data_IF_582776436891
#
_entry.id   IF_582776436891
#
_cell.length_a   1.000
_cell.length_b   1.000
_cell.length_c   1.000
_cell.angle_alpha   90.00
_cell.angle_beta   90.00
_cell.angle_gamma   90.00
#
_symmetry.space_group_name_H-M   'P 1'
#
loop_
_entity.id
_entity.type
_entity.pdbx_description
1 polymer ?
2 non-polymer ?
3 non-polymer ?
4 non-polymer ?
5 water ?
#
# COMPACT_ATOMS: atom_id res chain seq x y z
N UNK A 21 3.60 -11.80 -11.64
CA UNK A 21 3.64 -11.41 -13.07
C UNK A 21 2.23 -11.24 -13.66
N UNK A 22 1.31 -12.15 -13.37
CA UNK A 22 -0.12 -12.07 -13.78
C UNK A 22 -0.98 -11.72 -12.57
N UNK A 23 -2.00 -10.89 -12.75
CA UNK A 23 -3.00 -10.60 -11.72
C UNK A 23 -4.29 -11.34 -12.07
N UNK A 24 -4.79 -12.10 -11.09
CA UNK A 24 -6.08 -12.82 -11.19
C UNK A 24 -7.02 -12.23 -10.15
N UNK A 25 -8.32 -12.44 -10.33
CA UNK A 25 -9.33 -12.16 -9.30
C UNK A 25 -9.04 -13.09 -8.13
N UNK A 26 -8.84 -12.51 -6.94
CA UNK A 26 -8.59 -13.23 -5.69
C UNK A 26 -9.73 -14.20 -5.35
N UNK A 27 -10.98 -13.91 -5.71
CA UNK A 27 -12.14 -14.76 -5.35
C UNK A 27 -12.25 -15.99 -6.25
N UNK A 28 -11.95 -15.91 -7.54
CA UNK A 28 -12.33 -17.01 -8.49
C UNK A 28 -11.18 -17.35 -9.47
N UNK A 29 -10.11 -16.56 -9.57
CA UNK A 29 -8.97 -16.89 -10.45
C UNK A 29 -9.10 -16.34 -11.89
N UNK A 30 -10.15 -15.58 -12.20
CA UNK A 30 -10.29 -14.91 -13.51
C UNK A 30 -9.03 -14.12 -13.85
N UNK A 31 -8.50 -14.27 -15.04
CA UNK A 31 -7.33 -13.49 -15.55
C UNK A 31 -7.74 -12.02 -15.72
N UNK A 32 -7.03 -11.08 -15.09
CA UNK A 32 -7.44 -9.65 -15.06
C UNK A 32 -6.34 -8.79 -15.71
N UNK A 33 -5.09 -8.85 -15.24
CA UNK A 33 -4.05 -7.90 -15.71
C UNK A 33 -2.66 -8.49 -15.50
N UNK A 34 -1.63 -7.67 -15.63
CA UNK A 34 -0.21 -8.09 -15.64
C UNK A 34 0.60 -6.97 -15.01
N UNK A 35 1.71 -7.31 -14.38
CA UNK A 35 2.60 -6.30 -13.76
C UNK A 35 3.10 -5.37 -14.87
N UNK A 36 3.36 -5.93 -16.06
CA UNK A 36 3.85 -5.21 -17.26
C UNK A 36 2.87 -4.06 -17.62
N UNK A 37 1.60 -4.14 -17.21
CA UNK A 37 0.54 -3.20 -17.66
C UNK A 37 0.27 -2.13 -16.60
N UNK A 38 1.08 -2.07 -15.55
CA UNK A 38 0.92 -1.01 -14.52
C UNK A 38 1.22 0.34 -15.15
N UNK A 39 0.51 1.39 -14.75
CA UNK A 39 0.64 2.78 -15.27
C UNK A 39 0.91 3.74 -14.13
N UNK A 40 2.08 4.42 -14.07
CA UNK A 40 2.31 5.48 -13.09
C UNK A 40 1.51 6.77 -13.37
N UNK A 41 0.23 6.81 -13.00
CA UNK A 41 -0.63 8.03 -13.11
C UNK A 41 -0.17 9.04 -12.05
N UNK A 42 0.18 10.26 -12.45
CA UNK A 42 0.74 11.32 -11.56
C UNK A 42 2.04 10.91 -10.89
N UNK A 43 2.82 9.99 -11.50
CA UNK A 43 4.15 9.61 -10.99
C UNK A 43 4.14 8.34 -10.15
N UNK A 44 2.97 7.75 -9.84
CA UNK A 44 2.89 6.51 -9.01
C UNK A 44 1.77 5.63 -9.56
N UNK A 45 1.99 4.31 -9.65
CA UNK A 45 0.91 3.36 -10.04
C UNK A 45 -0.07 3.21 -8.86
N UNK A 46 0.38 3.42 -7.63
CA UNK A 46 -0.47 3.26 -6.43
C UNK A 46 -1.04 4.60 -5.97
N UNK A 47 -2.36 4.67 -5.81
CA UNK A 47 -3.11 5.82 -5.24
C UNK A 47 -4.01 5.34 -4.11
N UNK A 48 -3.85 5.88 -2.92
CA UNK A 48 -4.74 5.55 -1.77
C UNK A 48 -5.84 6.62 -1.71
N UNK A 49 -7.10 6.22 -1.88
CA UNK A 49 -8.25 7.15 -2.00
C UNK A 49 -9.36 6.71 -1.04
N UNK A 50 -10.31 7.60 -0.74
CA UNK A 50 -11.56 7.25 -0.03
C UNK A 50 -12.78 7.76 -0.81
N UNK A 51 -13.87 6.97 -0.76
CA UNK A 51 -15.16 7.33 -1.41
C UNK A 51 -16.02 8.08 -0.39
N UNK A 52 -17.19 8.60 -0.78
CA UNK A 52 -18.07 9.30 0.16
C UNK A 52 -18.65 8.38 1.25
N UNK A 53 -18.59 7.06 1.09
CA UNK A 53 -18.98 6.06 2.14
C UNK A 53 -17.74 5.67 3.03
N UNK A 54 -16.64 6.47 2.85
CA UNK A 54 -15.50 6.57 3.78
C UNK A 54 -14.66 5.29 3.73
N UNK A 55 -14.93 4.52 2.63
CA UNK A 55 -14.19 3.30 2.31
C UNK A 55 -12.88 3.72 1.65
N UNK A 56 -11.78 3.19 2.19
CA UNK A 56 -10.41 3.49 1.70
C UNK A 56 -10.00 2.34 0.77
N UNK A 57 -9.50 2.68 -0.40
CA UNK A 57 -9.02 1.71 -1.41
C UNK A 57 -7.59 2.06 -1.75
N UNK A 58 -6.76 1.02 -1.84
CA UNK A 58 -5.41 1.05 -2.44
C UNK A 58 -5.60 0.73 -3.91
N UNK A 59 -5.57 1.75 -4.76
CA UNK A 59 -5.87 1.59 -6.21
C UNK A 59 -4.54 1.51 -6.95
N UNK A 60 -4.40 0.47 -7.78
CA UNK A 60 -3.29 0.33 -8.74
C UNK A 60 -3.84 0.68 -10.11
N UNK A 61 -3.18 1.62 -10.80
CA UNK A 61 -3.55 2.04 -12.15
C UNK A 61 -2.90 1.10 -13.17
N UNK A 62 -3.70 0.62 -14.13
CA UNK A 62 -3.28 -0.24 -15.25
C UNK A 62 -3.68 0.41 -16.56
N UNK A 63 -2.82 0.32 -17.57
CA UNK A 63 -3.13 0.79 -18.94
C UNK A 63 -4.19 -0.15 -19.53
N UNK A 64 -4.18 -1.41 -19.12
CA UNK A 64 -4.93 -2.49 -19.78
C UNK A 64 -5.37 -3.48 -18.70
N UNK A 65 -6.53 -4.08 -18.91
CA UNK A 65 -7.11 -5.16 -18.08
C UNK A 65 -8.09 -5.94 -18.98
N UNK A 66 -8.36 -7.18 -18.62
CA UNK A 66 -9.29 -8.10 -19.31
C UNK A 66 -10.15 -8.79 -18.25
N UNK A 67 -11.15 -9.55 -18.66
CA UNK A 67 -11.95 -10.43 -17.79
C UNK A 67 -12.90 -9.68 -16.87
N UNK A 68 -13.10 -8.40 -17.09
CA UNK A 68 -13.98 -7.52 -16.28
C UNK A 68 -15.32 -7.42 -16.99
N UNK A 69 -16.33 -6.96 -16.28
CA UNK A 69 -17.62 -6.55 -16.84
C UNK A 69 -17.83 -5.11 -16.35
N UNK A 70 -17.85 -4.16 -17.27
CA UNK A 70 -18.03 -2.73 -16.95
C UNK A 70 -19.52 -2.46 -16.92
N UNK A 71 -20.06 -1.99 -15.80
CA UNK A 71 -21.54 -1.90 -15.64
C UNK A 71 -21.97 -0.43 -15.63
N UNK A 72 -23.00 -0.12 -16.42
CA UNK A 72 -23.59 1.22 -16.52
C UNK A 72 -22.84 2.11 -17.50
N UNK A 73 -23.18 3.40 -17.51
CA UNK A 73 -22.51 4.43 -18.30
C UNK A 73 -21.54 5.15 -17.38
N UNK A 74 -20.50 5.83 -17.92
CA UNK A 74 -19.55 6.53 -17.06
C UNK A 74 -20.21 7.67 -16.27
N UNK A 75 -19.62 8.01 -15.14
CA UNK A 75 -20.00 9.17 -14.29
C UNK A 75 -18.72 9.90 -13.87
N UNK A 76 -18.76 11.23 -13.81
CA UNK A 76 -17.66 12.04 -13.29
C UNK A 76 -17.77 12.27 -11.79
N UNK A 77 -18.91 11.95 -11.18
CA UNK A 77 -19.24 12.32 -9.77
C UNK A 77 -18.19 11.74 -8.83
N UNK A 78 -17.51 12.56 -8.02
CA UNK A 78 -16.53 12.12 -7.00
C UNK A 78 -15.35 11.38 -7.66
N UNK A 79 -15.06 11.60 -8.93
CA UNK A 79 -13.89 10.99 -9.59
C UNK A 79 -12.62 11.42 -8.86
N UNK A 80 -11.74 10.47 -8.55
CA UNK A 80 -10.44 10.70 -7.89
C UNK A 80 -9.42 11.24 -8.89
N UNK A 81 -9.67 11.08 -10.17
CA UNK A 81 -8.71 11.44 -11.23
C UNK A 81 -9.33 12.53 -12.07
N UNK A 82 -8.70 13.71 -12.00
CA UNK A 82 -9.11 14.93 -12.73
C UNK A 82 -9.34 14.51 -14.20
N UNK A 83 -10.48 14.96 -14.76
CA UNK A 83 -10.76 14.87 -16.20
C UNK A 83 -11.25 13.51 -16.62
N UNK A 84 -11.38 12.54 -15.68
CA UNK A 84 -11.83 11.17 -15.99
C UNK A 84 -13.18 10.85 -15.35
N UNK A 85 -14.01 10.17 -16.14
CA UNK A 85 -15.31 9.58 -15.77
C UNK A 85 -15.08 8.10 -15.47
N UNK A 86 -15.78 7.54 -14.48
CA UNK A 86 -15.58 6.13 -14.05
C UNK A 86 -16.80 5.29 -14.41
N UNK A 87 -16.55 4.03 -14.70
CA UNK A 87 -17.52 2.93 -14.76
C UNK A 87 -17.05 1.86 -13.81
N UNK A 88 -17.98 1.32 -13.01
CA UNK A 88 -17.72 0.20 -12.07
C UNK A 88 -17.26 -1.01 -12.91
N UNK A 89 -16.19 -1.64 -12.46
CA UNK A 89 -15.57 -2.83 -13.07
C UNK A 89 -15.80 -3.99 -12.12
N UNK A 90 -16.65 -4.95 -12.51
CA UNK A 90 -16.78 -6.24 -11.81
C UNK A 90 -15.87 -7.28 -12.46
N UNK A 91 -15.47 -8.27 -11.69
CA UNK A 91 -14.96 -9.55 -12.25
C UNK A 91 -16.05 -10.07 -13.17
N UNK A 92 -15.72 -10.36 -14.42
CA UNK A 92 -16.70 -10.88 -15.38
C UNK A 92 -17.14 -12.26 -14.99
N UNK A 93 -16.32 -12.99 -14.22
CA UNK A 93 -16.63 -14.37 -13.83
C UNK A 93 -17.50 -14.36 -12.57
N UNK A 94 -17.02 -13.78 -11.47
CA UNK A 94 -17.67 -13.94 -10.14
C UNK A 94 -18.47 -12.71 -9.73
N UNK A 95 -18.38 -11.57 -10.42
CA UNK A 95 -19.17 -10.37 -10.07
C UNK A 95 -18.55 -9.55 -8.93
N UNK A 96 -17.42 -9.95 -8.36
CA UNK A 96 -16.74 -9.22 -7.26
C UNK A 96 -16.31 -7.84 -7.79
N UNK A 97 -16.50 -6.79 -6.99
CA UNK A 97 -16.13 -5.42 -7.41
C UNK A 97 -14.60 -5.29 -7.40
N UNK A 98 -13.94 -5.13 -8.55
CA UNK A 98 -12.46 -5.10 -8.61
C UNK A 98 -11.94 -3.69 -8.83
N UNK A 99 -12.80 -2.75 -9.22
CA UNK A 99 -12.41 -1.34 -9.33
C UNK A 99 -13.24 -0.60 -10.37
N UNK A 100 -12.57 0.21 -11.18
CA UNK A 100 -13.23 1.13 -12.14
C UNK A 100 -12.42 1.21 -13.43
N UNK A 101 -13.13 1.39 -14.54
CA UNK A 101 -12.58 1.87 -15.83
C UNK A 101 -12.76 3.40 -15.86
N UNK A 102 -11.70 4.09 -16.21
CA UNK A 102 -11.67 5.56 -16.34
C UNK A 102 -11.56 5.91 -17.82
N UNK A 103 -12.33 6.88 -18.25
CA UNK A 103 -12.39 7.36 -19.65
C UNK A 103 -12.67 8.87 -19.68
N UNK A 104 -12.56 9.47 -20.84
CA UNK A 104 -12.97 10.85 -21.10
C UNK A 104 -11.87 11.86 -20.86
N UNK A 105 -10.65 11.39 -20.54
CA UNK A 105 -9.55 12.27 -20.10
C UNK A 105 -8.53 12.45 -21.22
N UNK A 106 -7.27 12.76 -20.87
CA UNK A 106 -6.16 12.98 -21.83
C UNK A 106 -4.85 12.43 -21.28
N UNK A 107 -4.08 11.73 -22.11
CA UNK A 107 -2.70 11.23 -21.79
C UNK A 107 -2.71 10.46 -20.48
N UNK A 108 -3.35 9.29 -20.39
CA UNK A 108 -4.13 8.70 -21.49
C UNK A 108 -5.61 9.04 -21.44
N UNK A 109 -6.33 8.67 -22.50
CA UNK A 109 -7.79 8.84 -22.60
C UNK A 109 -8.48 7.93 -21.59
N UNK A 110 -7.99 6.71 -21.42
CA UNK A 110 -8.62 5.66 -20.57
C UNK A 110 -7.54 4.91 -19.81
N UNK A 111 -7.90 4.31 -18.68
CA UNK A 111 -7.06 3.40 -17.86
C UNK A 111 -7.99 2.68 -16.88
N UNK A 112 -7.45 1.70 -16.17
CA UNK A 112 -8.14 0.99 -15.08
C UNK A 112 -7.53 1.31 -13.74
N UNK A 113 -8.39 1.53 -12.74
CA UNK A 113 -8.02 1.62 -11.32
C UNK A 113 -8.53 0.40 -10.60
N UNK A 114 -7.64 -0.55 -10.29
CA UNK A 114 -8.04 -1.82 -9.66
C UNK A 114 -7.61 -1.84 -8.20
N UNK A 115 -8.48 -2.38 -7.35
CA UNK A 115 -8.23 -2.53 -5.89
C UNK A 115 -7.25 -3.67 -5.63
N UNK A 116 -6.02 -3.34 -5.24
CA UNK A 116 -4.88 -4.28 -5.20
C UNK A 116 -5.27 -5.52 -4.40
N UNK A 117 -5.92 -5.34 -3.25
CA UNK A 117 -6.19 -6.44 -2.29
C UNK A 117 -7.30 -7.36 -2.79
N UNK A 118 -7.93 -7.06 -3.92
CA UNK A 118 -8.95 -7.95 -4.53
C UNK A 118 -8.35 -8.74 -5.70
N UNK A 119 -7.05 -8.58 -5.94
CA UNK A 119 -6.29 -9.34 -6.97
C UNK A 119 -5.30 -10.28 -6.26
N UNK A 120 -4.90 -11.34 -6.95
CA UNK A 120 -3.83 -12.27 -6.55
C UNK A 120 -2.76 -12.27 -7.64
N UNK A 121 -1.49 -12.14 -7.25
CA UNK A 121 -0.37 -12.07 -8.21
C UNK A 121 0.28 -13.46 -8.31
N UNK A 122 0.62 -13.88 -9.54
CA UNK A 122 1.37 -15.13 -9.80
C UNK A 122 2.88 -14.97 -9.66
N UNK B 20 4.41 -4.07 20.37
CA UNK B 20 4.37 -4.99 21.53
C UNK B 20 3.69 -6.33 21.16
N UNK B 21 3.46 -6.64 19.88
CA UNK B 21 2.67 -7.84 19.50
C UNK B 21 3.50 -8.86 18.70
N UNK B 22 3.20 -10.13 18.92
CA UNK B 22 3.91 -11.25 18.25
C UNK B 22 2.89 -12.05 17.44
N UNK B 23 3.39 -12.78 16.48
CA UNK B 23 2.66 -13.79 15.68
C UNK B 23 3.08 -15.16 16.15
N UNK B 24 2.09 -15.98 16.51
CA UNK B 24 2.28 -17.37 16.97
C UNK B 24 1.67 -18.31 15.95
N UNK B 25 2.14 -19.56 15.92
CA UNK B 25 1.50 -20.63 15.11
C UNK B 25 0.07 -20.79 15.63
N UNK B 26 -0.91 -20.67 14.75
CA UNK B 26 -2.34 -20.78 15.12
C UNK B 26 -2.65 -22.19 15.66
N UNK B 27 -1.93 -23.24 15.22
CA UNK B 27 -2.23 -24.64 15.63
C UNK B 27 -1.67 -24.93 17.03
N UNK B 28 -0.49 -24.45 17.42
CA UNK B 28 0.17 -24.93 18.67
C UNK B 28 0.67 -23.78 19.55
N UNK B 29 0.68 -22.54 19.07
CA UNK B 29 1.05 -21.36 19.89
C UNK B 29 2.54 -21.06 19.93
N UNK B 30 3.39 -21.78 19.21
CA UNK B 30 4.85 -21.46 19.13
C UNK B 30 4.98 -20.02 18.65
N UNK B 31 5.81 -19.21 19.32
CA UNK B 31 6.26 -17.88 18.86
C UNK B 31 7.00 -18.00 17.52
N UNK B 32 6.57 -17.24 16.51
CA UNK B 32 7.15 -17.30 15.14
C UNK B 32 7.79 -15.95 14.80
N UNK B 33 7.07 -14.83 14.93
CA UNK B 33 7.60 -13.54 14.47
C UNK B 33 7.00 -12.40 15.27
N UNK B 34 7.42 -11.19 14.96
CA UNK B 34 7.01 -9.97 15.69
C UNK B 34 6.40 -9.00 14.68
N UNK B 35 5.43 -8.20 15.14
CA UNK B 35 4.88 -7.09 14.34
C UNK B 35 6.03 -6.14 13.95
N UNK B 36 6.99 -5.92 14.84
CA UNK B 36 8.18 -5.04 14.63
C UNK B 36 8.97 -5.49 13.38
N UNK B 37 8.83 -6.74 12.95
CA UNK B 37 9.64 -7.34 11.86
C UNK B 37 8.86 -7.34 10.55
N UNK B 38 7.68 -6.72 10.51
CA UNK B 38 6.92 -6.64 9.23
C UNK B 38 7.76 -5.87 8.22
N UNK B 39 7.80 -6.36 6.99
CA UNK B 39 8.72 -5.89 5.93
C UNK B 39 7.89 -5.54 4.71
N UNK B 40 7.85 -4.25 4.28
CA UNK B 40 7.09 -3.88 3.08
C UNK B 40 7.87 -4.22 1.81
N UNK B 41 7.80 -5.48 1.35
CA UNK B 41 8.42 -5.92 0.07
C UNK B 41 7.61 -5.36 -1.10
N UNK B 42 8.24 -4.61 -2.01
CA UNK B 42 7.56 -3.94 -3.14
C UNK B 42 6.57 -2.88 -2.68
N UNK B 43 6.72 -2.34 -1.48
CA UNK B 43 5.84 -1.26 -0.98
C UNK B 43 4.72 -1.77 -0.07
N UNK B 44 4.52 -3.07 0.10
CA UNK B 44 3.43 -3.61 0.97
C UNK B 44 3.93 -4.85 1.72
N UNK B 45 3.62 -4.97 3.01
CA UNK B 45 3.93 -6.21 3.77
C UNK B 45 2.95 -7.33 3.35
N UNK B 46 1.76 -6.99 2.86
CA UNK B 46 0.78 -8.00 2.41
C UNK B 46 0.88 -8.21 0.89
N UNK B 47 1.04 -9.46 0.46
CA UNK B 47 0.92 -9.90 -0.94
C UNK B 47 -0.12 -11.01 -1.03
N UNK B 48 -1.17 -10.83 -1.81
CA UNK B 48 -2.05 -11.98 -2.24
C UNK B 48 -1.47 -12.60 -3.52
N UNK B 49 -1.08 -13.87 -3.45
CA UNK B 49 -0.33 -14.60 -4.50
C UNK B 49 -1.07 -15.90 -4.85
N UNK B 50 -0.87 -16.41 -6.07
CA UNK B 50 -1.31 -17.77 -6.46
C UNK B 50 -0.11 -18.55 -7.00
N UNK B 51 -0.10 -19.87 -6.74
CA UNK B 51 1.00 -20.78 -7.15
C UNK B 51 0.59 -21.41 -8.47
N UNK B 52 1.47 -22.23 -9.11
CA UNK B 52 1.13 -22.86 -10.37
C UNK B 52 0.00 -23.89 -10.25
N UNK B 53 -0.34 -24.35 -9.05
CA UNK B 53 -1.51 -25.25 -8.80
C UNK B 53 -2.79 -24.40 -8.47
N UNK B 54 -2.66 -23.06 -8.62
CA UNK B 54 -3.82 -22.12 -8.57
C UNK B 54 -4.33 -22.00 -7.14
N UNK B 55 -3.48 -22.35 -6.17
CA UNK B 55 -3.75 -22.12 -4.71
C UNK B 55 -3.42 -20.66 -4.38
N UNK B 56 -4.37 -19.96 -3.78
CA UNK B 56 -4.26 -18.55 -3.35
C UNK B 56 -3.85 -18.49 -1.87
N UNK B 57 -2.85 -17.68 -1.58
CA UNK B 57 -2.34 -17.43 -0.22
C UNK B 57 -2.27 -15.94 0.01
N UNK B 58 -2.65 -15.52 1.22
CA UNK B 58 -2.42 -14.12 1.67
C UNK B 58 -1.15 -14.13 2.52
N UNK B 59 -0.07 -13.58 1.97
CA UNK B 59 1.28 -13.64 2.58
C UNK B 59 1.58 -12.30 3.22
N UNK B 60 2.06 -12.34 4.47
CA UNK B 60 2.69 -11.17 5.13
C UNK B 60 4.21 -11.39 5.19
N UNK B 61 4.99 -10.38 4.81
CA UNK B 61 6.47 -10.43 4.77
C UNK B 61 7.01 -9.99 6.11
N UNK B 62 7.93 -10.79 6.65
CA UNK B 62 8.70 -10.48 7.88
C UNK B 62 10.19 -10.60 7.60
N UNK B 63 11.01 -9.74 8.19
CA UNK B 63 12.47 -9.73 8.01
C UNK B 63 13.06 -11.03 8.58
N UNK B 64 12.60 -11.37 9.78
CA UNK B 64 13.09 -12.54 10.57
C UNK B 64 11.89 -13.34 11.06
N UNK B 65 12.20 -14.56 11.51
CA UNK B 65 11.28 -15.47 12.20
C UNK B 65 12.10 -16.40 13.09
N UNK B 66 11.40 -17.12 13.97
CA UNK B 66 11.98 -18.19 14.80
C UNK B 66 10.96 -19.32 14.90
N UNK B 67 11.46 -20.50 15.28
CA UNK B 67 10.63 -21.66 15.61
C UNK B 67 10.10 -22.35 14.37
N UNK B 68 10.58 -21.99 13.17
CA UNK B 68 10.18 -22.70 11.91
C UNK B 68 11.22 -23.77 11.63
N UNK B 69 10.88 -24.68 10.71
CA UNK B 69 11.81 -25.68 10.14
C UNK B 69 11.72 -25.50 8.63
N UNK B 70 12.83 -25.09 7.99
CA UNK B 70 12.88 -24.91 6.52
C UNK B 70 13.23 -26.25 5.89
N UNK B 71 12.43 -26.72 4.94
CA UNK B 71 12.62 -28.10 4.39
C UNK B 71 13.06 -27.98 2.92
N UNK B 72 14.09 -28.73 2.54
CA UNK B 72 14.58 -28.77 1.15
C UNK B 72 15.67 -27.74 0.92
N UNK B 73 16.26 -27.77 -0.26
CA UNK B 73 17.22 -26.77 -0.77
C UNK B 73 16.42 -25.65 -1.42
N UNK B 74 16.94 -24.41 -1.43
CA UNK B 74 16.20 -23.29 -2.02
C UNK B 74 15.98 -23.53 -3.52
N UNK B 75 14.86 -23.03 -4.04
CA UNK B 75 14.48 -23.14 -5.47
C UNK B 75 14.07 -21.74 -5.94
N UNK B 76 14.52 -21.36 -7.13
CA UNK B 76 14.06 -20.11 -7.76
C UNK B 76 12.72 -20.26 -8.47
N UNK B 77 12.33 -21.50 -8.78
CA UNK B 77 11.25 -21.82 -9.76
C UNK B 77 9.94 -21.19 -9.26
N UNK B 78 9.29 -20.36 -10.08
CA UNK B 78 7.97 -19.75 -9.77
C UNK B 78 8.01 -18.88 -8.51
N UNK B 79 9.17 -18.33 -8.17
CA UNK B 79 9.30 -17.44 -6.99
C UNK B 79 8.35 -16.24 -7.15
N UNK B 80 7.61 -15.88 -6.12
CA UNK B 80 6.74 -14.67 -6.09
C UNK B 80 7.58 -13.39 -6.02
N UNK B 81 8.81 -13.50 -5.56
CA UNK B 81 9.71 -12.34 -5.35
C UNK B 81 10.91 -12.50 -6.26
N UNK B 82 10.99 -11.65 -7.31
CA UNK B 82 12.11 -11.61 -8.26
C UNK B 82 13.41 -11.61 -7.42
N UNK B 83 14.38 -12.44 -7.87
CA UNK B 83 15.78 -12.44 -7.42
C UNK B 83 15.92 -13.19 -6.10
N UNK B 84 14.86 -13.84 -5.63
CA UNK B 84 14.88 -14.65 -4.38
C UNK B 84 14.50 -16.11 -4.65
N UNK B 85 15.25 -17.01 -4.02
CA UNK B 85 14.99 -18.47 -3.96
C UNK B 85 14.18 -18.78 -2.69
N UNK B 86 13.24 -19.72 -2.77
CA UNK B 86 12.33 -20.05 -1.65
C UNK B 86 12.65 -21.42 -1.08
N UNK B 87 12.39 -21.57 0.22
CA UNK B 87 12.31 -22.86 0.96
C UNK B 87 10.99 -22.89 1.73
N UNK B 88 10.29 -24.03 1.72
CA UNK B 88 9.04 -24.25 2.51
C UNK B 88 9.36 -24.13 3.99
N UNK B 89 8.54 -23.37 4.72
CA UNK B 89 8.69 -23.10 6.16
C UNK B 89 7.55 -23.80 6.92
N UNK B 90 7.88 -24.79 7.74
CA UNK B 90 6.92 -25.46 8.67
C UNK B 90 7.10 -24.89 10.07
N UNK B 91 6.06 -24.90 10.89
CA UNK B 91 6.22 -24.78 12.35
C UNK B 91 7.14 -25.90 12.80
N UNK B 92 8.24 -25.57 13.50
CA UNK B 92 9.17 -26.60 13.99
C UNK B 92 8.53 -27.45 15.07
N UNK B 93 7.51 -26.91 15.75
CA UNK B 93 6.88 -27.56 16.92
C UNK B 93 5.78 -28.51 16.43
N UNK B 94 4.84 -28.05 15.57
CA UNK B 94 3.66 -28.87 15.19
C UNK B 94 3.66 -29.31 13.72
N UNK B 95 4.54 -28.78 12.86
CA UNK B 95 4.60 -29.20 11.44
C UNK B 95 3.62 -28.46 10.53
N UNK B 96 2.81 -27.51 11.03
CA UNK B 96 1.86 -26.73 10.20
C UNK B 96 2.63 -25.92 9.15
N UNK B 97 2.17 -25.89 7.90
CA UNK B 97 2.83 -25.12 6.82
C UNK B 97 2.53 -23.64 7.04
N UNK B 98 3.55 -22.85 7.40
CA UNK B 98 3.32 -21.45 7.81
C UNK B 98 3.77 -20.51 6.70
N UNK B 99 4.54 -20.96 5.72
CA UNK B 99 4.92 -20.14 4.55
C UNK B 99 6.23 -20.55 3.93
N UNK B 100 7.07 -19.57 3.61
CA UNK B 100 8.35 -19.76 2.89
C UNK B 100 9.42 -18.80 3.40
N UNK B 101 10.67 -19.26 3.39
CA UNK B 101 11.88 -18.43 3.54
C UNK B 101 12.42 -18.08 2.16
N UNK B 102 12.83 -16.83 1.99
CA UNK B 102 13.37 -16.25 0.73
C UNK B 102 14.81 -15.86 1.01
N UNK B 103 15.69 -16.14 0.06
CA UNK B 103 17.14 -15.89 0.19
C UNK B 103 17.73 -15.63 -1.19
N UNK B 104 18.96 -15.10 -1.20
CA UNK B 104 19.81 -14.98 -2.38
C UNK B 104 19.59 -13.67 -3.11
N UNK B 105 18.85 -12.72 -2.51
CA UNK B 105 18.67 -11.38 -3.11
C UNK B 105 19.60 -10.33 -2.48
N UNK B 106 19.21 -9.06 -2.55
CA UNK B 106 19.88 -7.90 -1.88
C UNK B 106 18.82 -6.89 -1.41
N UNK B 107 19.02 -6.29 -0.23
CA UNK B 107 18.13 -5.27 0.39
C UNK B 107 16.68 -5.73 0.37
N UNK B 108 16.29 -6.74 1.15
CA UNK B 108 17.21 -7.51 1.99
C UNK B 108 17.73 -8.78 1.30
N UNK B 109 18.72 -9.42 1.91
CA UNK B 109 19.28 -10.71 1.43
C UNK B 109 18.21 -11.80 1.58
N UNK B 110 17.51 -11.81 2.72
CA UNK B 110 16.59 -12.89 3.15
C UNK B 110 15.39 -12.24 3.83
N UNK B 111 14.25 -12.94 3.82
CA UNK B 111 13.00 -12.58 4.53
C UNK B 111 12.06 -13.77 4.46
N UNK B 112 10.97 -13.71 5.21
CA UNK B 112 9.90 -14.72 5.26
C UNK B 112 8.61 -14.15 4.69
N UNK B 113 7.93 -14.97 3.90
CA UNK B 113 6.52 -14.77 3.52
C UNK B 113 5.67 -15.78 4.29
N UNK B 114 4.95 -15.30 5.30
CA UNK B 114 4.15 -16.18 6.18
C UNK B 114 2.67 -16.00 5.86
N UNK B 115 1.92 -17.09 5.92
CA UNK B 115 0.47 -17.17 5.61
C UNK B 115 -0.31 -16.58 6.78
N UNK B 116 -0.90 -15.40 6.59
CA UNK B 116 -1.44 -14.61 7.72
C UNK B 116 -2.50 -15.45 8.46
N UNK B 117 -3.31 -16.20 7.72
CA UNK B 117 -4.46 -16.97 8.25
C UNK B 117 -3.98 -18.18 9.08
N UNK B 118 -2.69 -18.50 9.08
CA UNK B 118 -2.15 -19.64 9.85
C UNK B 118 -1.41 -19.15 11.09
N UNK B 119 -1.42 -17.84 11.32
CA UNK B 119 -0.79 -17.20 12.50
C UNK B 119 -1.87 -16.60 13.38
N UNK B 120 -1.55 -16.43 14.67
CA UNK B 120 -2.41 -15.73 15.65
C UNK B 120 -1.58 -14.58 16.20
N UNK B 121 -2.13 -13.37 16.18
CA UNK B 121 -1.42 -12.18 16.69
C UNK B 121 -1.86 -11.95 18.12
N UNK B 122 -0.92 -11.65 18.99
CA UNK B 122 -1.23 -11.43 20.41
C UNK B 122 -0.09 -10.75 21.12
N UNK B 123 -0.26 -10.41 22.40
CA UNK B 123 0.75 -9.66 23.15
C UNK B 123 2.03 -10.51 23.26
N UNK B 124 3.17 -9.82 23.25
CA UNK B 124 4.51 -10.35 23.57
C UNK B 124 4.44 -11.21 24.84
N UNK C 19 -14.37 14.33 -4.79
CA UNK C 19 -13.30 13.48 -5.38
C UNK C 19 -12.00 13.62 -4.63
N UNK C 20 -11.33 14.78 -4.76
CA UNK C 20 -9.98 15.07 -4.20
C UNK C 20 -10.01 16.37 -3.40
N UNK C 21 -10.83 16.42 -2.34
CA UNK C 21 -11.15 17.64 -1.57
C UNK C 21 -10.58 17.55 -0.14
N UNK C 22 -10.69 16.41 0.53
CA UNK C 22 -10.23 16.22 1.94
C UNK C 22 -9.02 15.27 1.95
N UNK C 23 -8.02 15.58 2.78
CA UNK C 23 -6.76 14.79 2.86
C UNK C 23 -6.75 14.10 4.22
N UNK C 24 -6.61 12.76 4.18
CA UNK C 24 -6.70 11.90 5.39
C UNK C 24 -5.40 11.13 5.53
N UNK C 25 -5.11 10.63 6.72
CA UNK C 25 -4.02 9.66 6.95
C UNK C 25 -4.34 8.39 6.15
N UNK C 26 -3.41 7.97 5.29
CA UNK C 26 -3.49 6.73 4.48
C UNK C 26 -3.65 5.49 5.38
N UNK C 27 -3.06 5.48 6.58
CA UNK C 27 -3.02 4.27 7.45
C UNK C 27 -4.34 4.11 8.21
N UNK C 28 -4.99 5.18 8.66
CA UNK C 28 -6.13 5.05 9.60
C UNK C 28 -7.32 5.93 9.22
N UNK C 29 -7.17 6.89 8.31
CA UNK C 29 -8.29 7.72 7.82
C UNK C 29 -8.54 9.00 8.63
N UNK C 30 -7.71 9.29 9.64
CA UNK C 30 -7.77 10.57 10.40
C UNK C 30 -7.81 11.76 9.42
N UNK C 31 -8.76 12.68 9.62
CA UNK C 31 -8.87 13.95 8.85
C UNK C 31 -7.68 14.84 9.18
N UNK C 32 -6.95 15.32 8.17
CA UNK C 32 -5.70 16.13 8.37
C UNK C 32 -5.91 17.53 7.77
N UNK C 33 -6.24 17.65 6.49
CA UNK C 33 -6.40 18.98 5.85
C UNK C 33 -7.36 18.91 4.68
N UNK C 34 -7.54 20.05 3.97
CA UNK C 34 -8.50 20.18 2.85
C UNK C 34 -7.89 21.06 1.76
N UNK C 35 -8.40 20.89 0.55
CA UNK C 35 -7.93 21.58 -0.68
C UNK C 35 -7.96 23.09 -0.42
N UNK C 36 -8.98 23.63 0.25
CA UNK C 36 -9.12 25.08 0.54
C UNK C 36 -7.91 25.59 1.33
N UNK C 37 -7.16 24.72 2.03
CA UNK C 37 -6.03 25.16 2.89
C UNK C 37 -4.68 24.97 2.19
N UNK C 38 -4.68 24.54 0.92
CA UNK C 38 -3.40 24.34 0.18
C UNK C 38 -2.71 25.69 0.02
N UNK C 39 -1.39 25.71 0.14
CA UNK C 39 -0.56 26.94 0.17
C UNK C 39 0.54 26.81 -0.90
N UNK C 46 1.93 21.38 -5.00
CA UNK C 46 2.84 20.21 -4.88
C UNK C 46 4.29 20.64 -5.18
N UNK C 47 5.21 20.29 -4.29
CA UNK C 47 6.66 20.53 -4.45
C UNK C 47 7.40 19.20 -4.32
N UNK C 48 8.19 18.86 -5.35
CA UNK C 48 9.03 17.63 -5.41
C UNK C 48 10.38 17.95 -4.75
N UNK C 49 10.70 17.26 -3.66
CA UNK C 49 11.91 17.49 -2.83
C UNK C 49 12.68 16.17 -2.73
N UNK C 50 13.97 16.24 -2.42
CA UNK C 50 14.79 15.06 -2.05
C UNK C 50 15.40 15.32 -0.66
N UNK C 51 15.45 14.29 0.18
CA UNK C 51 16.10 14.33 1.53
C UNK C 51 17.59 14.05 1.34
N UNK C 52 18.43 14.16 2.39
CA UNK C 52 19.86 13.95 2.23
C UNK C 52 20.20 12.51 1.84
N UNK C 57 10.25 12.90 -2.30
CA UNK C 57 8.89 13.13 -1.76
C UNK C 57 8.16 14.13 -2.65
N UNK C 58 6.86 13.90 -2.84
CA UNK C 58 5.89 14.92 -3.30
C UNK C 58 5.30 15.55 -2.04
N UNK C 59 5.69 16.79 -1.74
CA UNK C 59 5.19 17.52 -0.54
C UNK C 59 4.06 18.45 -0.96
N UNK C 60 2.94 18.38 -0.22
CA UNK C 60 1.83 19.36 -0.32
C UNK C 60 1.93 20.30 0.90
N UNK C 61 2.00 21.61 0.65
CA UNK C 61 2.03 22.64 1.71
C UNK C 61 0.60 23.08 2.01
N UNK C 62 0.25 23.14 3.30
CA UNK C 62 -1.06 23.58 3.82
C UNK C 62 -0.85 24.73 4.82
N UNK C 63 -1.73 25.72 4.79
CA UNK C 63 -1.69 26.86 5.74
C UNK C 63 -2.13 26.36 7.11
N UNK C 64 -3.09 25.44 7.14
CA UNK C 64 -3.71 24.88 8.36
C UNK C 64 -3.82 23.37 8.24
N UNK C 65 -3.83 22.68 9.37
CA UNK C 65 -4.08 21.22 9.47
C UNK C 65 -4.67 20.91 10.85
N UNK C 66 -5.27 19.72 10.97
CA UNK C 66 -5.77 19.21 12.27
C UNK C 66 -5.41 17.72 12.38
N UNK C 67 -5.59 17.15 13.57
CA UNK C 67 -5.51 15.71 13.78
C UNK C 67 -4.08 15.20 13.83
N UNK C 68 -3.09 16.09 13.85
CA UNK C 68 -1.66 15.70 13.90
C UNK C 68 -1.21 15.78 15.36
N UNK C 69 -0.04 15.23 15.65
CA UNK C 69 0.73 15.47 16.89
C UNK C 69 2.12 15.92 16.47
N UNK C 70 2.50 17.14 16.82
CA UNK C 70 3.83 17.71 16.44
C UNK C 70 4.82 17.34 17.55
N UNK C 71 5.87 16.61 17.23
CA UNK C 71 6.79 16.00 18.25
C UNK C 71 8.18 16.65 18.11
N UNK C 72 8.84 16.94 19.22
CA UNK C 72 10.26 17.35 19.25
C UNK C 72 10.44 18.86 19.15
N UNK C 73 11.68 19.34 19.20
CA UNK C 73 12.02 20.77 19.05
C UNK C 73 12.33 21.04 17.58
N UNK C 74 12.09 22.27 17.09
CA UNK C 74 12.33 22.57 15.67
C UNK C 74 13.81 22.42 15.31
N UNK C 75 14.09 22.05 14.05
CA UNK C 75 15.45 21.95 13.48
C UNK C 75 15.44 22.66 12.12
N UNK C 76 16.53 23.36 11.81
CA UNK C 76 16.77 23.94 10.48
C UNK C 76 17.45 22.95 9.55
N UNK C 77 17.95 21.81 10.07
CA UNK C 77 18.86 20.88 9.34
C UNK C 77 18.18 20.38 8.06
N UNK C 78 18.76 20.63 6.88
CA UNK C 78 18.26 20.16 5.56
C UNK C 78 16.83 20.65 5.29
N UNK C 79 16.41 21.77 5.88
CA UNK C 79 15.04 22.33 5.66
C UNK C 79 14.87 22.60 4.17
N UNK C 80 13.76 22.16 3.58
CA UNK C 80 13.47 22.38 2.13
C UNK C 80 13.04 23.83 1.89
N UNK C 81 12.62 24.52 2.95
CA UNK C 81 12.02 25.87 2.84
C UNK C 81 12.93 26.86 3.55
N UNK C 82 13.55 27.75 2.77
CA UNK C 82 14.48 28.79 3.25
C UNK C 82 13.77 29.52 4.41
N UNK C 83 14.50 29.71 5.52
CA UNK C 83 14.09 30.55 6.65
C UNK C 83 13.10 29.85 7.57
N UNK C 84 12.80 28.57 7.34
CA UNK C 84 11.86 27.78 8.20
C UNK C 84 12.57 26.61 8.89
N UNK C 85 12.25 26.43 10.17
CA UNK C 85 12.63 25.26 11.01
C UNK C 85 11.47 24.25 11.01
N UNK C 86 11.77 22.95 11.05
CA UNK C 86 10.74 21.89 10.96
C UNK C 86 10.64 21.13 12.28
N UNK C 87 9.43 20.61 12.55
CA UNK C 87 9.09 19.65 13.63
C UNK C 87 8.31 18.49 13.00
N UNK C 88 8.54 17.25 13.43
CA UNK C 88 7.88 16.03 12.89
C UNK C 88 6.38 16.13 13.18
N UNK C 89 5.54 15.86 12.16
CA UNK C 89 4.07 15.79 12.27
C UNK C 89 3.64 14.33 12.13
N UNK C 90 3.11 13.75 13.21
CA UNK C 90 2.51 12.40 13.21
C UNK C 90 1.00 12.51 13.13
N UNK C 91 0.35 11.50 12.57
CA UNK C 91 -1.10 11.28 12.75
C UNK C 91 -1.36 11.18 14.26
N UNK C 92 -2.25 11.99 14.80
CA UNK C 92 -2.66 11.89 16.21
C UNK C 92 -3.39 10.60 16.51
N UNK C 93 -3.97 9.93 15.51
CA UNK C 93 -4.84 8.75 15.72
C UNK C 93 -3.97 7.49 15.75
N UNK C 94 -3.11 7.29 14.76
CA UNK C 94 -2.34 6.02 14.61
C UNK C 94 -0.82 6.23 14.79
N UNK C 95 -0.29 7.46 14.83
CA UNK C 95 1.16 7.67 14.99
C UNK C 95 1.97 7.62 13.69
N UNK C 96 1.37 7.36 12.53
CA UNK C 96 2.10 7.35 11.22
C UNK C 96 2.72 8.74 10.92
N UNK C 97 3.96 8.75 10.43
CA UNK C 97 4.68 10.00 10.07
C UNK C 97 4.06 10.59 8.78
N UNK C 98 3.42 11.76 8.86
CA UNK C 98 2.71 12.32 7.67
C UNK C 98 3.49 13.52 7.09
N UNK C 99 4.42 14.08 7.84
CA UNK C 99 5.26 15.19 7.34
C UNK C 99 5.82 16.06 8.46
N UNK C 100 5.82 17.37 8.25
CA UNK C 100 6.49 18.35 9.14
C UNK C 100 5.67 19.63 9.30
N UNK C 101 5.79 20.26 10.46
CA UNK C 101 5.33 21.64 10.71
C UNK C 101 6.55 22.55 10.55
N UNK C 102 6.36 23.65 9.83
CA UNK C 102 7.41 24.64 9.54
C UNK C 102 7.07 25.94 10.28
N UNK C 103 8.08 26.57 10.89
CA UNK C 103 7.93 27.80 11.69
C UNK C 103 9.20 28.63 11.59
N UNK C 104 9.10 29.89 12.03
CA UNK C 104 10.23 30.81 12.20
C UNK C 104 10.50 31.62 10.95
N UNK C 105 9.62 31.54 9.95
CA UNK C 105 9.78 32.25 8.66
C UNK C 105 8.94 33.52 8.61
N UNK C 106 8.63 34.00 7.39
CA UNK C 106 7.78 35.18 7.13
C UNK C 106 6.93 34.96 5.88
N UNK C 107 5.65 35.35 5.93
CA UNK C 107 4.68 35.30 4.79
C UNK C 107 4.68 33.91 4.16
N UNK C 108 4.18 32.86 4.85
CA UNK C 108 3.70 32.95 6.22
C UNK C 108 4.78 32.59 7.27
N UNK C 109 4.46 32.85 8.53
CA UNK C 109 5.33 32.49 9.69
C UNK C 109 5.43 30.96 9.80
N UNK C 110 4.31 30.25 9.62
CA UNK C 110 4.21 28.78 9.84
C UNK C 110 3.36 28.17 8.72
N UNK C 111 3.56 26.89 8.45
CA UNK C 111 2.72 26.07 7.53
C UNK C 111 3.06 24.60 7.75
N UNK C 112 2.28 23.71 7.13
CA UNK C 112 2.51 22.24 7.19
C UNK C 112 2.92 21.72 5.82
N UNK C 113 3.94 20.88 5.80
CA UNK C 113 4.45 20.19 4.60
C UNK C 113 4.19 18.72 4.76
N UNK C 114 3.18 18.20 4.06
CA UNK C 114 2.75 16.79 4.23
C UNK C 114 3.16 15.99 3.00
N UNK C 115 3.60 14.76 3.24
CA UNK C 115 3.99 13.76 2.19
C UNK C 115 2.74 13.26 1.47
N UNK C 116 2.58 13.58 0.19
CA UNK C 116 1.49 13.07 -0.68
C UNK C 116 1.29 11.56 -0.46
N UNK C 117 2.38 10.79 -0.44
CA UNK C 117 2.31 9.29 -0.44
C UNK C 117 1.85 8.76 0.92
N UNK C 118 1.69 9.61 1.93
CA UNK C 118 1.22 9.18 3.28
C UNK C 118 -0.24 9.60 3.48
N UNK C 119 -0.84 10.25 2.48
CA UNK C 119 -2.22 10.77 2.55
C UNK C 119 -3.13 10.00 1.60
N UNK C 120 -4.43 10.03 1.90
CA UNK C 120 -5.52 9.57 1.04
C UNK C 120 -6.41 10.79 0.72
N UNK C 121 -6.79 10.95 -0.53
CA UNK C 121 -7.62 12.08 -1.01
C UNK C 121 -9.06 11.58 -1.17
N UNK C 122 -10.04 12.41 -0.83
CA UNK C 122 -11.46 12.05 -1.04
C UNK C 122 -12.40 13.24 -1.00
N UNK C 123 -13.71 12.99 -1.20
CA UNK C 123 -14.71 14.06 -1.33
C UNK C 123 -14.91 14.85 -0.03
N UNK C 124 -15.43 16.07 -0.17
CA UNK C 124 -15.75 17.00 0.95
C UNK C 124 -16.57 16.26 2.00
#
# INVERSE_FOLDING_TARGET
>A
AMPLDAGGQNSTQMVLAPGASIFRCRQCGQTISRRDWLLPMGGDHEHVVFNPAGMIFRVWCFSLAQGLRLIGAPSGEFSWFKGYDWTIALCGQCGSHLGWHYEGGSQPQTFFGLIKDRLAEGPAD
>B
AMPLDAGGQNSTQMVLAPGASIFRCRQCGQTISRRDWLLPMGGDHEHVVFNPAGMIFRVWCFSLAQGLRLIGAPSGEFSWFKGYDWTIALCGQCGSHLGWHYEGGSQPQTFFGLIKDRLAEGPAD
>C
AMPLDAGGQNSTQMVLAPGASIFRCRQCGQTISRRDWLLPMGGDHEHVVFNPAGMIFRVWCFSLAQGLRLIGAPSGEFSWFKGYDWTIALCGQCGSHLGWHYEGGSQPQTFFGLIKDRLAEGPAD
#
